data_IF_299061668133
#
_entry.id   IF_299061668133
#
_cell.length_a   1.000
_cell.length_b   1.000
_cell.length_c   1.000
_cell.angle_alpha   90.00
_cell.angle_beta   90.00
_cell.angle_gamma   90.00
#
_symmetry.space_group_name_H-M   'P 1'
#
loop_
_entity.id
_entity.type
_entity.pdbx_description
1 polymer ?
#
# COMPACT_ATOMS: atom_id res chain seq x y z
N UNK A 1 19.54 -2.69 2.13
CA UNK A 1 19.37 -3.03 0.91
C UNK A 1 17.59 -2.98 0.93
N UNK A 2 17.08 -2.52 -0.05
CA UNK A 2 15.66 -1.97 -0.03
C UNK A 2 14.82 -3.75 -0.20
N UNK A 3 13.80 -3.74 0.94
CA UNK A 3 12.89 -5.17 -0.09
C UNK A 3 12.40 -4.92 -1.07
N UNK A 4 11.81 -5.83 -1.51
CA UNK A 4 11.17 -5.96 -2.78
C UNK A 4 9.75 -5.14 -3.27
N UNK A 5 9.02 -4.93 -3.32
CA UNK A 5 7.72 -4.58 -3.23
C UNK A 5 6.84 -5.72 -3.02
N UNK A 6 6.93 -6.54 -3.75
CA UNK A 6 6.36 -7.72 -3.67
C UNK A 6 6.12 -8.57 -2.25
N UNK A 7 7.56 -9.00 -1.94
CA UNK A 7 7.58 -9.40 -0.41
C UNK A 7 7.08 -8.34 0.67
N UNK A 8 6.87 -6.77 0.26
CA UNK A 8 6.27 -5.64 1.38
C UNK A 8 4.81 -5.97 1.03
N UNK A 9 4.09 -5.94 0.19
CA UNK A 9 2.78 -6.73 -0.12
C UNK A 9 3.04 -8.10 0.79
N UNK A 10 3.18 -8.84 0.19
CA UNK A 10 2.99 -10.11 1.21
C UNK A 10 3.34 -10.33 2.44
N UNK A 11 3.81 -9.28 2.93
CA UNK A 11 4.27 -9.19 4.41
C UNK A 11 2.73 -8.73 5.36
N UNK A 12 2.87 -7.45 4.44
CA UNK A 12 1.27 -6.44 4.90
C UNK A 12 0.34 -7.63 4.92
N UNK A 13 0.10 -8.35 4.14
CA UNK A 13 -1.43 -9.50 3.42
C UNK A 13 -0.79 -10.39 4.73
N UNK A 14 0.52 -11.07 5.12
CA UNK A 14 0.39 -12.19 6.19
C UNK A 14 0.33 -11.30 7.46
N UNK A 15 0.66 -10.18 7.63
CA UNK A 15 0.68 -9.82 9.08
C UNK A 15 -0.59 -9.22 9.41
N UNK A 16 -1.61 -8.89 8.17
CA UNK A 16 -2.72 -8.22 8.33
C UNK A 16 -3.57 -8.34 9.67
N UNK A 17 -4.33 -9.66 9.97
CA UNK A 17 -4.83 -10.31 10.35
C UNK A 17 -4.60 -10.26 12.29
N UNK A 18 -3.20 -10.30 12.54
CA UNK A 18 -2.70 -10.08 13.47
C UNK A 18 -2.16 -8.17 14.14
N UNK A 19 -2.92 -7.64 13.55
CA UNK A 19 -2.81 -6.26 13.62
C UNK A 19 -3.79 -5.47 14.54
N UNK A 20 -3.81 -4.28 14.81
CA UNK A 20 -4.70 -3.97 15.90
C UNK A 20 -5.52 -3.78 14.73
N UNK A 21 -7.32 -3.01 15.22
CA UNK A 21 -7.34 -2.20 14.24
C UNK A 21 -6.87 -0.70 13.39
N UNK A 22 -6.81 -0.29 14.21
CA UNK A 22 -5.72 1.02 13.90
C UNK A 22 -4.88 0.96 13.06
N UNK A 23 -3.79 -0.33 13.35
CA UNK A 23 -2.75 -0.55 12.60
C UNK A 23 -3.36 -1.39 11.39
N UNK A 24 -4.71 -2.52 11.24
CA UNK A 24 -5.02 -2.48 10.11
C UNK A 24 -5.76 -1.60 9.04
N UNK A 25 -6.30 0.09 9.57
CA UNK A 25 -6.82 0.81 9.12
C UNK A 25 -5.41 1.37 7.90
N UNK A 26 -4.24 1.48 8.28
CA UNK A 26 -3.10 1.85 8.19
C UNK A 26 -2.84 1.13 6.77
N UNK A 27 -2.68 -0.30 7.37
CA UNK A 27 -2.33 -1.28 6.12
C UNK A 27 -3.07 -1.17 5.40
N UNK A 28 -4.59 -1.27 5.41
CA UNK A 28 -5.36 -0.97 4.39
C UNK A 28 -5.38 -0.03 3.40
N UNK A 29 -4.97 0.76 3.76
CA UNK A 29 -5.49 1.80 2.81
C UNK A 29 -3.82 2.01 1.84
N UNK A 30 -2.23 1.33 2.52
CA UNK A 30 -1.19 1.31 1.83
C UNK A 30 -1.72 0.11 0.66
N UNK A 31 -1.85 -1.26 1.13
CA UNK A 31 -2.62 -2.14 0.62
C UNK A 31 -3.50 -1.54 -1.05
N UNK A 32 -4.44 -0.58 -0.48
CA UNK A 32 -5.15 0.02 -1.39
C UNK A 32 -4.79 0.65 -2.57
N UNK A 33 -3.46 1.86 -1.94
CA UNK A 33 -3.41 3.15 -2.70
C UNK A 33 -1.91 3.35 -2.04
N UNK A 34 -1.40 2.19 -3.50
CA UNK A 34 0.41 1.97 -3.00
C UNK A 34 0.92 3.12 -3.71
N UNK A 35 0.14 3.44 -4.84
CA UNK A 35 0.92 5.14 -5.14
C UNK A 35 0.85 6.70 -4.14
N UNK A 36 -0.25 6.13 -3.27
CA UNK A 36 -0.62 7.55 -2.45
C UNK A 36 1.06 7.28 -1.71
N UNK A 37 0.93 6.02 -1.14
CA UNK A 37 2.48 5.75 -0.15
C UNK A 37 3.57 6.42 -0.80
N UNK A 38 3.64 5.82 -1.74
CA UNK A 38 5.02 6.16 -3.18
C UNK A 38 5.35 7.70 -2.65
N UNK A 39 4.13 8.47 -3.01
CA UNK A 39 4.10 10.25 -3.29
C UNK A 39 3.75 10.92 -2.10
N UNK A 40 3.54 10.19 -0.99
CA UNK A 40 3.03 10.94 -0.45
C UNK A 40 3.90 10.99 0.96
N UNK A 41 3.97 12.35 1.74
CA UNK A 41 5.01 11.56 3.00
C UNK A 41 3.89 10.83 4.22
N UNK A 42 4.37 10.56 5.52
CA UNK A 42 3.52 9.76 5.95
C UNK A 42 2.76 10.70 7.20
N UNK A 43 2.55 12.05 6.58
CA UNK A 43 1.22 12.73 7.66
C UNK A 43 0.28 12.72 6.66
N UNK A 44 0.59 12.65 5.28
CA UNK A 44 -0.31 12.62 4.22
C UNK A 44 -1.13 11.59 4.16
N UNK A 45 -0.19 10.08 4.43
CA UNK A 45 -0.38 8.97 4.33
C UNK A 45 -1.23 8.70 5.41
N UNK A 46 -1.21 8.88 6.49
CA UNK A 46 -1.45 8.76 7.53
C UNK A 46 -3.29 9.61 7.59
N UNK A 47 -2.90 10.48 7.15
CA UNK A 47 -4.50 11.49 7.34
C UNK A 47 -5.35 10.88 6.00
N UNK A 48 -4.73 10.26 5.29
CA UNK A 48 -5.45 9.62 3.92
C UNK A 48 -6.29 8.36 4.65
N UNK A 49 -5.57 7.85 5.69
CA UNK A 49 -5.88 6.13 5.91
C UNK A 49 -6.74 6.57 7.23
N UNK A 50 -7.23 7.79 7.16
CA UNK A 50 -7.73 7.85 8.73
C UNK A 50 -7.16 7.63 10.65
N UNK A 51 -5.71 7.51 9.92
CA UNK A 51 -5.43 7.27 11.82
C UNK A 51 -4.58 8.17 12.04
N UNK A 52 -3.65 8.53 13.02
CA UNK A 52 -2.41 8.87 13.13
C UNK A 52 -1.14 8.86 12.79
N UNK A 53 0.19 9.86 12.52
CA UNK A 53 1.23 9.44 12.41
C UNK A 53 1.79 8.58 12.61
N UNK A 54 1.84 8.68 14.06
CA UNK A 54 2.05 7.47 14.93
C UNK A 54 1.60 6.15 15.10
N UNK A 55 1.04 5.87 14.44
CA UNK A 55 0.07 4.63 13.84
C UNK A 55 0.61 4.49 12.80
N UNK A 56 1.51 5.07 11.83
CA UNK A 56 1.88 4.45 10.76
C UNK A 56 3.34 3.92 11.37
N UNK A 57 4.11 4.76 12.31
CA UNK A 57 4.98 4.86 12.51
C UNK A 57 5.12 3.29 13.48
N UNK A 58 4.06 3.04 14.16
CA UNK A 58 4.14 1.83 14.52
C UNK A 58 3.68 0.58 13.75
N UNK A 59 2.81 0.59 12.58
CA UNK A 59 2.61 -0.68 11.96
C UNK A 59 3.90 -0.52 11.27
N UNK A 60 4.93 0.06 11.19
CA UNK A 60 6.04 0.09 10.36
C UNK A 60 6.96 -0.43 11.31
N UNK A 61 7.12 -0.92 12.50
CA UNK A 61 8.24 -1.49 13.44
C UNK A 61 7.34 -2.78 13.51
N UNK A 62 5.81 -2.78 13.61
CA UNK A 62 5.15 -3.89 13.54
C UNK A 62 5.84 -4.89 12.56
N UNK A 63 5.91 -4.17 11.41
CA UNK A 63 6.28 -5.12 10.12
C UNK A 63 7.37 -5.24 10.51
N UNK A 64 8.59 -4.70 11.35
CA UNK A 64 10.19 -5.24 11.84
C UNK A 64 11.02 -4.28 10.40
N UNK A 65 10.46 -3.27 10.63
CA UNK A 65 11.15 -1.78 9.85
C UNK A 65 11.20 -1.23 10.59
N UNK A 66 12.64 -0.86 10.38
CA UNK A 66 13.51 0.44 11.45
C UNK A 66 12.44 1.90 11.63
N UNK A 67 12.00 2.35 10.73
CA UNK A 67 10.89 3.38 10.53
C UNK A 67 10.01 3.37 9.48
N UNK A 68 9.39 4.64 9.05
CA UNK A 68 8.44 4.48 8.23
C UNK A 68 9.47 4.32 6.46
N UNK A 69 9.94 5.29 6.75
CA UNK A 69 10.85 5.36 5.66
C UNK A 69 11.30 4.05 4.77
N UNK A 70 11.83 3.17 5.73
CA UNK A 70 11.91 1.90 5.21
C UNK A 70 10.82 1.07 4.39
N UNK A 71 9.71 1.27 5.32
CA UNK A 71 8.54 0.44 4.50
C UNK A 71 8.09 1.32 3.32
N UNK A 72 8.21 2.78 3.33
CA UNK A 72 7.96 3.29 2.11
C UNK A 72 8.46 3.24 0.96
N UNK A 73 10.22 2.74 1.25
CA UNK A 73 10.75 2.84 0.28
C UNK A 73 10.57 1.77 -1.00
N UNK A 74 10.19 0.71 -0.76
CA UNK A 74 9.36 -0.72 -1.89
C UNK A 74 8.85 0.36 -2.63
N UNK A 75 7.72 1.05 -2.33
CA UNK A 75 6.33 1.63 -2.89
C UNK A 75 7.10 2.83 -3.90
N UNK A 76 8.51 3.46 -3.59
CA UNK A 76 8.45 4.84 -4.17
C UNK A 76 9.83 4.16 -5.38
N UNK A 77 10.36 3.20 -5.07
CA UNK A 77 11.18 2.15 -5.99
C UNK A 77 9.82 1.52 -7.36
N UNK A 78 8.89 1.50 -6.73
CA UNK A 78 7.67 0.90 -7.44
C UNK A 78 7.50 1.46 -8.65
N UNK A 79 7.22 3.04 -8.31
CA UNK A 79 6.91 3.94 -8.78
C UNK A 79 7.99 4.80 -9.84
N UNK A 80 9.17 4.28 -9.38
CA UNK A 80 10.42 5.03 -9.85
C UNK A 80 10.49 3.97 -11.69
N UNK A 81 10.12 2.60 -10.88
CA UNK A 81 10.13 1.49 -12.03
C UNK A 81 9.42 1.75 -13.31
N UNK A 82 8.42 2.00 -12.41
CA UNK A 82 6.48 2.27 -13.52
C UNK A 82 6.74 3.86 -14.11
N UNK A 83 7.62 4.72 -13.88
CA UNK A 83 7.59 5.57 -14.61
C UNK A 83 7.90 5.63 -15.89
N UNK A 84 6.33 6.28 -16.91
CA UNK A 84 6.69 6.29 -17.94
C UNK A 84 7.98 7.34 -18.33
N UNK A 85 8.61 6.66 -19.15
CA UNK A 85 10.02 7.28 -19.31
C UNK A 85 9.88 8.02 -20.51
N UNK A 86 8.97 7.61 -21.57
CA UNK A 86 8.45 8.27 -22.76
C UNK A 86 6.93 7.89 -23.41
N UNK A 87 6.96 8.80 -24.57
CA UNK A 87 5.49 8.91 -25.53
C UNK A 87 5.65 6.99 -25.37
N UNK A 88 6.23 6.32 -25.65
CA UNK A 88 5.76 5.05 -26.15
C UNK A 88 5.50 4.01 -24.70
N UNK A 89 5.30 4.81 -23.29
CA UNK A 89 4.94 4.11 -22.36
C UNK A 89 3.55 4.51 -21.90
N UNK A 90 3.09 5.12 -22.80
CA UNK A 90 1.39 5.48 -22.51
C UNK A 90 0.90 4.33 -22.21
N UNK A 91 1.05 3.38 -23.44
CA UNK A 91 -0.25 1.97 -23.48
C UNK A 91 0.54 1.35 -22.52
N UNK A 92 1.85 1.18 -22.12
CA UNK A 92 2.37 0.21 -20.93
C UNK A 92 1.67 0.76 -19.86
N UNK A 93 1.98 2.00 -19.40
CA UNK A 93 1.43 2.73 -18.10
C UNK A 93 -0.35 2.12 -18.26
N UNK A 94 -1.11 2.51 -19.37
CA UNK A 94 -2.04 2.07 -18.90
C UNK A 94 -2.64 0.56 -18.88
N UNK A 95 -1.93 -0.18 -19.37
CA UNK A 95 -2.04 -1.35 -19.34
C UNK A 95 -1.63 -2.15 -18.06
N UNK A 96 -0.92 -1.24 -17.47
CA UNK A 96 -0.31 -1.66 -16.10
C UNK A 96 -1.13 -1.40 -15.25
N UNK A 97 -1.63 -0.08 -15.55
CA UNK A 97 -2.57 0.63 -14.75
C UNK A 97 -3.74 -0.16 -14.51
N UNK A 98 -4.41 -0.77 -15.69
CA UNK A 98 -5.63 -1.47 -15.38
C UNK A 98 -5.30 -2.91 -14.68
N UNK A 99 -3.98 -3.70 -15.34
CA UNK A 99 -3.48 -4.71 -14.02
C UNK A 99 -3.83 -4.30 -12.91
N UNK A 100 -3.14 -3.34 -12.35
CA UNK A 100 -3.00 -3.17 -10.83
C UNK A 100 -4.37 -2.55 -10.37
N UNK A 101 -5.30 -2.38 -11.25
CA UNK A 101 -6.74 -1.52 -10.88
C UNK A 101 -7.70 -2.89 -10.86
N UNK A 102 -7.01 -3.91 -11.77
CA UNK A 102 -8.05 -5.36 -11.51
C UNK A 102 -7.99 -6.05 -10.47
N UNK A 103 -6.55 -5.87 -10.00
CA UNK A 103 -6.60 -6.61 -9.03
C UNK A 103 -6.75 -5.97 -7.29
N UNK A 104 -6.79 -4.22 -7.54
CA UNK A 104 -7.35 -3.71 -6.06
C UNK A 104 -8.74 -3.75 -5.69
N UNK A 105 -9.52 -4.22 -7.55
CA UNK A 105 -11.08 -3.81 -7.62
C UNK A 105 -11.05 -6.05 -7.00
N UNK A 106 -10.50 -6.85 -7.42
CA UNK A 106 -10.70 -7.55 -6.91
C UNK A 106 -10.38 -7.97 -4.95
N UNK A 107 -9.31 -7.35 -4.66
CA UNK A 107 -9.51 -7.37 -2.94
C UNK A 107 -10.27 -6.24 -2.14
N UNK A 108 -11.06 -5.05 -3.44
CA UNK A 108 -11.97 -4.37 -2.75
C UNK A 108 -13.24 -5.02 -3.01
N UNK A 109 -13.55 -6.40 -4.09
CA UNK A 109 -14.82 -6.84 -3.85
C UNK A 109 -15.06 -8.11 -2.87
N UNK A 110 -13.90 -8.58 -2.48
CA UNK A 110 -13.59 -9.25 -1.36
C UNK A 110 -14.14 -8.52 -0.14
N UNK A 111 -13.34 -7.31 0.17
CA UNK A 111 -13.52 -6.93 1.72
C UNK A 111 -15.75 -6.24 1.70
N UNK A 112 -15.83 -5.73 0.35
CA UNK A 112 -17.40 -5.26 0.10
C UNK A 112 -18.09 -6.54 0.32
N UNK A 113 -17.55 -7.99 0.36
CA UNK A 113 -18.92 -8.99 0.25
C UNK A 113 -18.38 -9.26 1.81
N UNK A 114 -17.20 -9.21 2.74
CA UNK A 114 -17.41 -9.32 4.04
C UNK A 114 -17.86 -8.33 4.90
N UNK A 115 -17.87 -7.22 3.87
CA UNK A 115 -18.43 -6.15 4.73
C UNK A 115 -20.40 -6.39 4.55
N UNK A 116 -20.65 -6.69 3.67
CA UNK A 116 -22.07 -7.31 3.50
C UNK A 116 -22.48 -7.85 4.17
N UNK A 117 -21.53 -8.99 4.33
CA UNK A 117 -21.87 -10.30 5.11
C UNK A 117 -21.87 -9.82 6.53
N UNK A 118 -20.92 -8.74 7.15
CA UNK A 118 -21.00 -8.67 8.90
C UNK A 118 -22.69 -7.53 8.99
N UNK A 119 -22.70 -6.84 7.57
CA UNK A 119 -23.99 -6.03 8.20
C UNK A 119 -25.23 -6.82 8.06
#
# INVERSE_FOLDING_TARGET
>A
MTAPYADTIRLLVDSFSGLTPELQKAAKFMLENPEEVGLNSMRTVARKAGVKPATVTRLSKALGFEEYGALREPFRERLRKHEPKFATGVEDVQRRRNDAHGLLEELRRQEVENVETTL
#
